data_IF_029910696718
#
_entry.id   IF_029910696718
#
_cell.length_a   1.000
_cell.length_b   1.000
_cell.length_c   1.000
_cell.angle_alpha   90.00
_cell.angle_beta   90.00
_cell.angle_gamma   90.00
#
_symmetry.space_group_name_H-M   'P 1'
#
loop_
_entity.id
_entity.type
_entity.pdbx_description
1 polymer ?
#
# COMPACT_ATOMS: atom_id res chain seq x y z
N UNK A 1 -7.86 -6.39 5.92
CA UNK A 1 -7.88 -6.47 4.83
C UNK A 1 -6.66 -5.70 4.15
N UNK A 2 -5.28 -6.00 3.50
CA UNK A 2 -4.03 -6.25 3.51
C UNK A 2 -4.35 -4.59 2.10
N UNK A 3 -3.61 -3.62 2.62
CA UNK A 3 -3.55 -2.21 1.61
C UNK A 3 -3.07 -2.69 -0.02
N UNK A 4 -2.43 -3.75 -0.09
CA UNK A 4 -1.61 -4.28 -1.24
C UNK A 4 -3.32 -4.53 -2.03
N UNK A 5 -4.64 -5.54 -1.32
CA UNK A 5 -5.01 -5.47 -2.49
C UNK A 5 -6.25 -4.54 -3.00
N UNK A 6 -5.89 -3.53 -3.08
CA UNK A 6 -6.19 -2.03 -4.14
C UNK A 6 -5.54 -1.95 -4.93
N UNK A 7 -4.60 -2.65 -5.45
CA UNK A 7 -3.94 -2.83 -7.00
C UNK A 7 -4.45 -2.89 -7.36
N UNK A 8 -5.29 -4.23 -7.00
CA UNK A 8 -6.23 -5.28 -7.95
C UNK A 8 -7.82 -5.06 -7.98
N UNK A 9 -8.57 -3.95 -7.15
CA UNK A 9 -9.84 -4.03 -6.83
C UNK A 9 -9.81 -3.18 -8.16
N UNK A 10 -11.05 -3.33 -8.73
CA UNK A 10 -11.87 -2.27 -9.36
C UNK A 10 -13.53 -2.35 -8.99
N UNK A 11 -14.46 -1.58 -9.38
CA UNK A 11 -15.50 -1.45 -8.73
C UNK A 11 -16.04 -2.36 -9.78
N UNK A 12 -17.09 -3.29 -9.22
CA UNK A 12 -17.84 -4.66 -9.44
C UNK A 12 -18.79 -4.30 -10.49
N UNK A 13 -19.47 -2.81 -10.11
CA UNK A 13 -20.53 -2.46 -10.98
C UNK A 13 -19.66 -1.87 -12.29
N UNK A 14 -19.14 -0.62 -12.28
CA UNK A 14 -19.31 -0.06 -12.98
C UNK A 14 -17.01 -0.26 -14.19
N UNK A 15 -16.30 -0.99 -13.19
CA UNK A 15 -15.15 -1.41 -13.56
C UNK A 15 -14.28 -0.52 -13.55
N UNK A 16 -14.77 0.62 -12.79
CA UNK A 16 -13.76 2.11 -12.67
C UNK A 16 -12.52 1.46 -11.65
N UNK A 17 -11.43 1.90 -12.14
CA UNK A 17 -9.81 2.14 -11.19
C UNK A 17 -9.42 3.18 -11.43
N UNK A 18 -8.39 3.62 -10.22
CA UNK A 18 -8.47 3.26 -8.99
C UNK A 18 -9.62 3.50 -8.17
N UNK A 19 -9.41 2.44 -6.90
CA UNK A 19 -10.60 3.03 -6.01
C UNK A 19 -10.36 3.71 -4.96
N UNK A 20 -10.74 4.91 -4.03
CA UNK A 20 -10.33 5.13 -2.99
C UNK A 20 -10.65 4.48 -1.88
N UNK A 21 -9.58 4.57 -1.11
CA UNK A 21 -9.85 3.80 0.47
C UNK A 21 -9.47 4.83 1.77
N UNK A 22 -10.66 4.73 2.41
CA UNK A 22 -10.71 5.62 3.90
C UNK A 22 -10.49 4.54 5.19
N UNK A 23 -9.36 4.76 5.69
CA UNK A 23 -9.22 3.55 6.72
C UNK A 23 -9.89 4.04 8.04
N UNK A 24 -10.40 3.49 8.15
CA UNK A 24 -11.16 3.64 10.17
C UNK A 24 -11.38 3.04 11.04
N UNK A 25 -10.29 2.05 11.07
CA UNK A 25 -9.24 1.14 12.10
C UNK A 25 -8.51 0.04 11.52
N UNK A 26 -7.23 -0.20 11.77
CA UNK A 26 -6.29 -0.94 11.91
C UNK A 26 -6.72 -2.33 12.74
N UNK A 27 -6.66 -3.27 12.46
CA UNK A 27 -6.13 -4.11 12.79
C UNK A 27 -4.78 -4.75 13.68
N UNK A 28 -4.14 -4.07 12.65
CA UNK A 28 -2.39 -3.89 12.91
C UNK A 28 -2.46 -3.02 14.23
N UNK A 29 -1.66 -3.70 15.41
CA UNK A 29 -1.32 -3.00 16.79
C UNK A 29 -0.67 -1.71 16.52
N UNK A 30 -1.04 -0.28 17.08
CA UNK A 30 -0.49 0.83 17.18
C UNK A 30 1.28 0.44 17.36
N UNK A 31 1.37 -0.45 18.17
CA UNK A 31 2.93 -0.70 18.56
C UNK A 31 3.65 -1.64 17.81
N UNK A 32 2.93 -1.97 16.74
CA UNK A 32 3.92 -2.51 15.69
C UNK A 32 3.95 -1.39 14.56
N UNK A 33 3.08 -0.60 14.26
CA UNK A 33 3.07 0.59 13.54
C UNK A 33 4.59 1.57 14.19
N UNK A 34 4.84 1.64 15.47
CA UNK A 34 5.81 2.24 16.75
C UNK A 34 6.77 2.19 16.19
N UNK A 35 7.22 0.08 16.15
CA UNK A 35 8.03 -0.28 16.09
C UNK A 35 8.87 -0.60 14.72
N UNK A 36 8.17 -0.49 13.81
CA UNK A 36 8.67 -0.71 11.94
C UNK A 36 8.99 1.38 11.86
N UNK A 37 8.75 1.99 12.30
CA UNK A 37 8.52 3.71 12.21
C UNK A 37 10.41 4.00 12.68
N UNK A 38 9.96 3.61 14.27
CA UNK A 38 11.18 3.69 15.19
C UNK A 38 12.42 2.80 14.53
N UNK A 39 12.30 1.49 14.10
CA UNK A 39 13.85 0.87 13.00
C UNK A 39 13.70 1.78 11.88
N UNK A 40 12.56 2.36 11.01
CA UNK A 40 13.03 2.75 9.61
C UNK A 40 13.68 4.30 9.64
N UNK A 41 13.18 4.84 10.90
CA UNK A 41 14.04 6.16 11.38
C UNK A 41 15.52 5.96 12.39
N UNK A 42 15.89 4.87 12.48
CA UNK A 42 17.09 4.48 13.07
C UNK A 42 18.17 3.78 11.82
N UNK A 43 17.46 3.60 10.57
CA UNK A 43 17.94 2.95 10.03
C UNK A 43 18.10 1.07 10.09
N UNK A 44 17.57 0.20 10.58
CA UNK A 44 17.72 -0.45 11.43
C UNK A 44 17.43 -1.55 10.09
N UNK A 45 18.18 -2.01 9.48
CA UNK A 45 17.66 -2.93 8.01
C UNK A 45 17.50 -4.48 8.59
N UNK A 46 18.35 -4.76 9.78
CA UNK A 46 17.80 -6.18 10.47
C UNK A 46 16.73 -6.15 11.30
N UNK A 47 15.94 -5.06 11.60
CA UNK A 47 14.16 -5.26 12.15
C UNK A 47 13.62 -5.32 10.82
N UNK A 48 13.56 -4.34 10.22
CA UNK A 48 12.63 -4.15 8.77
C UNK A 48 12.56 -5.52 7.88
N UNK A 49 13.80 -6.28 7.99
CA UNK A 49 13.75 -7.51 7.05
C UNK A 49 13.34 -8.45 7.81
N UNK A 50 13.28 -8.52 9.01
CA UNK A 50 12.80 -9.00 9.78
C UNK A 50 10.98 -9.11 10.00
N UNK A 51 10.45 -7.91 10.13
CA UNK A 51 9.17 -7.71 10.22
C UNK A 51 8.03 -7.61 8.91
N UNK A 52 9.45 -7.66 7.83
CA UNK A 52 8.82 -8.32 6.70
C UNK A 52 9.43 -9.56 6.31
N UNK A 53 9.28 -10.67 7.03
CA UNK A 53 9.81 -12.04 6.55
C UNK A 53 8.30 -12.92 6.75
N UNK A 54 7.74 -13.44 5.60
CA UNK A 54 6.59 -14.57 5.89
C UNK A 54 7.59 -15.76 6.42
N UNK A 55 6.90 -16.51 6.90
CA UNK A 55 7.61 -17.92 6.92
C UNK A 55 7.31 -19.04 5.88
N UNK A 56 7.52 -19.02 5.08
CA UNK A 56 6.64 -19.69 3.95
C UNK A 56 7.78 -21.17 3.69
N UNK A 57 7.31 -21.97 4.49
CA UNK A 57 7.88 -23.45 4.64
C UNK A 57 9.29 -23.82 5.04
N UNK A 58 10.08 -24.60 4.64
CA UNK A 58 11.49 -25.01 5.43
C UNK A 58 12.38 -24.44 4.49
N UNK A 59 12.30 -23.81 3.03
CA UNK A 59 12.50 -23.17 2.15
C UNK A 59 12.81 -21.57 2.37
N UNK A 60 13.93 -21.41 3.13
CA UNK A 60 14.29 -19.74 3.18
C UNK A 60 13.89 -19.07 1.55
N UNK A 61 13.24 -18.75 1.20
CA UNK A 61 13.32 -18.18 -0.52
C UNK A 61 13.80 -16.85 0.25
N UNK A 62 15.03 -16.26 -0.35
CA UNK A 62 15.74 -14.88 0.29
C UNK A 62 14.88 -13.79 -0.25
N UNK A 63 14.17 -13.34 0.89
CA UNK A 63 13.52 -12.59 0.13
C UNK A 63 14.52 -10.68 -0.47
N UNK A 64 15.31 -11.11 -0.82
CA UNK A 64 16.71 -10.58 -1.21
C UNK A 64 16.62 -9.78 -2.37
N UNK A 65 17.60 -8.83 -2.89
CA UNK A 65 18.52 -8.96 -3.86
C UNK A 65 19.36 -9.87 -4.38
N UNK A 66 18.98 -10.64 -5.51
CA UNK A 66 20.07 -11.68 -6.06
C UNK A 66 20.85 -11.06 -7.39
N UNK A 67 22.23 -11.39 -6.97
CA UNK A 67 23.18 -11.04 -7.86
C UNK A 67 23.20 -12.41 -8.60
N UNK A 68 22.76 -11.62 -10.28
CA UNK A 68 22.48 -13.09 -11.17
C UNK A 68 24.31 -13.21 -11.46
N UNK A 69 24.58 -14.41 -12.30
CA UNK A 69 26.03 -14.88 -12.60
C UNK A 69 26.80 -13.69 -14.00
N UNK A 70 25.75 -12.92 -14.24
CA UNK A 70 26.82 -11.53 -15.23
C UNK A 70 27.05 -10.19 -14.21
N UNK A 71 26.53 -10.48 -12.98
CA UNK A 71 26.83 -9.06 -11.80
C UNK A 71 25.68 -8.25 -12.22
N UNK A 72 24.55 -8.49 -12.27
CA UNK A 72 23.76 -7.90 -12.38
C UNK A 72 22.86 -8.23 -11.12
N UNK A 73 22.37 -6.98 -11.06
CA UNK A 73 21.73 -6.47 -9.67
C UNK A 73 20.03 -6.71 -9.89
N UNK A 74 19.62 -8.26 -9.29
CA UNK A 74 18.21 -8.55 -9.79
C UNK A 74 17.05 -8.09 -8.22
N UNK A 75 16.53 -7.83 -8.25
CA UNK A 75 15.63 -6.82 -7.13
C UNK A 75 14.16 -7.95 -7.73
N UNK A 76 13.69 -8.82 -6.23
CA UNK A 76 12.16 -9.31 -6.56
C UNK A 76 11.78 -8.48 -4.75
N UNK A 77 10.31 -8.32 -4.60
CA UNK A 77 9.83 -7.85 -3.25
C UNK A 77 8.29 -8.68 -3.30
N UNK A 78 7.19 -7.94 -2.15
CA UNK A 78 6.29 -8.24 -2.02
C UNK A 78 5.51 -7.86 -3.52
N UNK A 79 5.60 -6.37 -3.79
CA UNK A 79 5.17 -5.01 -5.06
C UNK A 79 5.95 -5.88 -6.17
N UNK A 80 7.19 -6.39 -6.66
CA UNK A 80 7.48 -6.66 -7.67
C UNK A 80 7.75 -8.79 -7.40
N UNK A 81 7.15 -9.71 -7.99
CA UNK A 81 7.03 -10.60 -7.59
C UNK A 81 8.53 -11.37 -8.44
N UNK A 82 8.33 -10.74 -9.76
CA UNK A 82 9.07 -11.31 -10.24
C UNK A 82 10.96 -10.63 -10.38
N UNK A 83 11.78 -11.63 -10.43
CA UNK A 83 13.33 -10.51 -10.62
C UNK A 83 13.41 -9.72 -11.55
N UNK A 84 13.70 -8.60 -11.39
CA UNK A 84 13.90 -7.56 -12.49
C UNK A 84 15.25 -6.78 -12.22
N UNK A 85 15.75 -6.20 -13.43
CA UNK A 85 16.78 -5.37 -13.08
C UNK A 85 16.06 -4.54 -12.34
N UNK A 86 16.94 -3.22 -12.15
CA UNK A 86 16.78 -2.04 -11.29
C UNK A 86 15.93 -0.81 -11.68
N UNK A 87 16.01 -0.96 -13.16
CA UNK A 87 15.01 -0.25 -13.99
C UNK A 87 13.72 -0.92 -14.45
N UNK A 88 13.55 -2.03 -14.87
CA UNK A 88 12.59 -3.03 -14.84
C UNK A 88 11.88 -2.62 -13.41
N UNK A 89 12.24 -2.94 -12.47
CA UNK A 89 11.54 -2.98 -11.00
C UNK A 89 11.37 -1.66 -10.33
N UNK A 90 11.98 -0.21 -10.59
CA UNK A 90 11.00 0.61 -10.87
C UNK A 90 10.02 1.23 -11.93
N UNK A 91 10.16 0.86 -12.89
CA UNK A 91 8.82 0.50 -13.98
C UNK A 91 7.44 -0.22 -13.48
N UNK A 92 8.08 -1.29 -12.73
CA UNK A 92 6.52 -2.17 -12.23
C UNK A 92 6.63 -1.22 -10.84
N UNK A 93 7.18 -1.05 -9.84
CA UNK A 93 6.90 0.02 -8.79
C UNK A 93 6.06 1.17 -8.70
N UNK A 94 6.86 1.66 -9.55
CA UNK A 94 6.17 3.43 -9.87
C UNK A 94 4.13 3.48 -9.97
N UNK A 95 3.47 2.41 -10.51
CA UNK A 95 2.22 2.37 -10.80
C UNK A 95 1.53 2.14 -9.48
N UNK A 96 2.13 1.58 -8.35
CA UNK A 96 2.06 0.60 -6.90
C UNK A 96 1.90 1.80 -6.25
N UNK A 97 3.04 2.79 -6.63
CA UNK A 97 3.19 4.08 -5.21
C UNK A 97 2.14 4.70 -5.53
N UNK A 98 1.51 5.29 -7.05
CA UNK A 98 0.04 6.02 -7.53
C UNK A 98 -0.76 5.81 -6.51
N UNK A 99 -0.81 4.54 -5.96
CA UNK A 99 -1.87 3.39 -5.31
C UNK A 99 -1.99 4.52 -3.87
N UNK A 100 -0.52 5.42 -3.14
CA UNK A 100 -1.22 6.20 -1.99
C UNK A 100 -2.01 7.49 -2.12
N UNK A 101 -2.02 7.72 -3.36
CA UNK A 101 -2.81 8.97 -3.92
C UNK A 101 -4.35 9.21 -3.45
N UNK A 102 -4.64 7.67 -3.50
CA UNK A 102 -5.84 7.44 -3.41
C UNK A 102 -6.52 6.98 -1.69
N UNK A 103 -5.51 6.28 -1.16
CA UNK A 103 -5.61 5.97 0.31
C UNK A 103 -5.30 7.07 1.41
N UNK A 104 -6.75 7.28 1.78
CA UNK A 104 -6.65 8.01 3.17
C UNK A 104 -6.53 7.57 4.87
N UNK A 105 -6.19 7.93 5.63
CA UNK A 105 -6.28 7.20 6.96
C UNK A 105 -6.66 8.10 7.86
N UNK A 106 -7.87 7.87 8.22
CA UNK A 106 -8.78 8.69 9.80
C UNK A 106 -8.21 7.82 10.73
N UNK A 107 -7.11 7.29 11.14
CA UNK A 107 -7.07 6.48 12.21
C UNK A 107 -6.27 7.41 13.54
N UNK A 108 -5.66 7.57 14.32
CA UNK A 108 -5.03 8.39 15.33
C UNK A 108 -3.63 8.59 14.78
N UNK A 109 -2.58 9.73 15.19
CA UNK A 109 -1.71 10.35 14.81
C UNK A 109 -0.86 9.06 14.26
N UNK A 110 -0.78 8.22 15.41
CA UNK A 110 0.93 7.34 15.26
C UNK A 110 0.67 6.39 13.88
N UNK A 111 -0.65 5.91 13.71
CA UNK A 111 -0.98 5.53 12.41
C UNK A 111 -0.70 6.11 11.35
N UNK A 112 -1.77 7.59 11.10
CA UNK A 112 -1.52 7.86 9.80
C UNK A 112 -0.37 9.02 9.57
N UNK A 113 0.33 8.93 10.73
CA UNK A 113 1.99 9.55 10.62
C UNK A 113 2.85 8.53 9.52
N UNK A 114 2.39 7.46 9.79
CA UNK A 114 3.40 6.23 8.83
C UNK A 114 2.66 6.12 7.35
N UNK A 115 1.40 6.32 6.85
CA UNK A 115 0.92 6.68 5.72
C UNK A 115 1.72 8.23 5.41
N UNK A 116 1.59 9.08 6.02
CA UNK A 116 1.96 10.77 5.79
C UNK A 116 3.46 10.33 5.00
N UNK A 117 4.46 10.56 6.27
CA UNK A 117 5.97 9.20 5.82
C UNK A 117 5.80 8.92 4.63
N UNK A 118 5.14 7.60 4.21
CA UNK A 118 5.44 7.05 2.74
C UNK A 118 5.03 7.95 1.55
N UNK A 119 3.71 8.88 1.68
CA UNK A 119 3.09 9.71 0.77
C UNK A 119 4.45 10.86 0.58
N UNK A 120 4.71 11.32 1.73
CA UNK A 120 5.80 12.62 1.45
C UNK A 120 7.53 12.61 0.98
N UNK A 121 7.45 11.64 1.64
CA UNK A 121 9.10 11.50 1.73
C UNK A 121 9.43 9.98 1.17
N UNK A 122 8.70 9.18 1.36
CA UNK A 122 9.87 7.66 0.48
C UNK A 122 8.73 7.54 -1.15
N UNK A 123 8.05 7.93 -1.44
CA UNK A 123 7.37 7.79 -2.78
C UNK A 123 7.97 9.05 -3.45
N UNK A 124 8.69 10.19 -2.60
CA UNK A 124 9.25 11.41 -4.08
C UNK A 124 10.56 10.98 -3.82
N UNK A 125 10.84 10.40 -3.05
CA UNK A 125 12.73 9.55 -2.73
C UNK A 125 12.94 8.38 -3.82
N UNK A 126 11.82 7.69 -3.60
CA UNK A 126 11.70 6.54 -5.19
C UNK A 126 11.98 6.78 -6.45
N UNK A 127 10.49 7.69 -6.81
CA UNK A 127 11.04 8.37 -8.11
C UNK A 127 11.72 9.42 -8.20
N UNK A 128 12.49 10.44 -7.57
CA UNK A 128 13.61 11.16 -7.78
C UNK A 128 15.01 10.26 -8.23
N UNK A 129 14.84 8.93 -7.80
CA UNK A 129 15.89 7.99 -7.80
C UNK A 129 15.66 7.24 -8.84
N UNK A 130 14.41 7.32 -9.46
CA UNK A 130 14.45 6.28 -10.76
C UNK A 130 14.37 7.75 -11.97
N UNK A 131 14.14 8.67 -11.84
CA UNK A 131 14.44 9.75 -12.34
C UNK A 131 16.06 9.92 -12.65
N UNK A 132 16.61 10.04 -11.95
CA UNK A 132 18.31 9.94 -11.73
C UNK A 132 18.64 9.06 -12.78
N UNK A 133 18.54 7.82 -12.75
CA UNK A 133 18.62 6.51 -13.33
C UNK A 133 18.59 6.89 -14.60
N UNK A 134 17.37 7.90 -15.40
CA UNK A 134 17.07 7.57 -16.50
C UNK A 134 17.80 8.79 -17.58
N UNK A 135 18.07 9.47 -16.84
CA UNK A 135 19.22 10.35 -17.02
C UNK A 135 20.33 10.16 -17.52
N UNK A 136 20.96 8.79 -16.71
CA UNK A 136 22.31 8.66 -17.31
C UNK A 136 22.30 7.71 -18.00
N UNK A 137 21.83 7.77 -19.29
CA UNK A 137 21.97 7.08 -20.51
C UNK A 137 22.17 5.19 -19.94
N UNK A 138 21.04 4.62 -20.16
CA UNK A 138 21.05 3.27 -20.49
C UNK A 138 21.66 2.01 -20.74
N UNK A 139 23.40 2.50 -21.02
CA UNK A 139 24.32 1.31 -21.56
C UNK A 139 25.35 1.90 -20.22
N UNK A 140 25.42 0.64 -19.01
CA UNK A 140 26.24 0.96 -18.61
C UNK A 140 26.32 1.19 -17.16
N UNK A 141 25.14 1.10 -15.86
CA UNK A 141 25.22 1.05 -14.94
C UNK A 141 26.31 0.49 -14.37
N UNK A 142 27.43 0.60 -13.44
CA UNK A 142 28.49 -0.47 -12.89
C UNK A 142 27.19 -1.30 -11.83
N UNK A 143 27.75 -2.50 -11.33
CA UNK A 143 27.06 -3.03 -10.30
C UNK A 143 27.95 -2.11 -8.94
N UNK A 144 28.89 -1.55 -8.60
CA UNK A 144 28.21 -0.34 -7.23
C UNK A 144 27.18 0.49 -7.48
N UNK A 145 27.54 1.21 -8.49
CA UNK A 145 26.27 2.32 -8.71
C UNK A 145 24.92 1.63 -8.61
N UNK A 146 24.90 0.11 -9.12
CA UNK A 146 23.45 -0.64 -8.60
C UNK A 146 23.25 -0.85 -7.21
N UNK A 147 24.33 -1.30 -6.52
CA UNK A 147 24.41 -1.19 -5.21
C UNK A 147 24.29 -0.09 -4.68
N UNK A 148 24.97 0.94 -4.66
CA UNK A 148 24.77 1.98 -3.93
C UNK A 148 23.11 2.79 -4.29
N UNK A 149 22.13 2.61 -5.06
CA UNK A 149 21.34 2.90 -5.48
C UNK A 149 20.21 2.18 -4.28
N UNK A 150 20.62 0.83 -4.61
CA UNK A 150 19.93 -0.10 -3.68
C UNK A 150 19.86 0.27 -2.39
N UNK A 151 21.17 0.49 -1.57
CA UNK A 151 21.26 0.69 -0.31
C UNK A 151 20.51 2.05 0.16
N UNK A 152 20.40 2.99 -1.18
CA UNK A 152 19.72 4.63 -0.77
C UNK A 152 18.14 4.54 -0.66
N UNK A 153 17.37 3.14 -1.41
CA UNK A 153 16.27 2.73 -1.32
C UNK A 153 16.16 1.45 -0.07
N UNK A 154 16.69 1.36 -0.10
CA UNK A 154 16.48 -0.60 0.56
C UNK A 154 15.11 -0.77 1.80
N UNK A 155 15.62 0.42 3.08
CA UNK A 155 14.91 1.01 3.89
C UNK A 155 13.49 0.81 3.56
N UNK A 156 13.12 2.02 2.76
CA UNK A 156 12.02 2.59 1.97
C UNK A 156 10.89 1.30 1.17
N UNK A 157 11.79 0.53 0.69
CA UNK A 157 11.52 -0.76 0.10
C UNK A 157 10.44 -1.98 0.91
N UNK A 158 11.63 -1.69 2.60
CA UNK A 158 11.18 -2.71 3.44
C UNK A 158 9.56 -2.07 3.97
N UNK A 159 9.77 -0.20 4.13
CA UNK A 159 8.46 0.39 5.20
C UNK A 159 7.34 -0.26 4.12
N UNK A 160 7.73 0.21 2.43
CA UNK A 160 6.26 -0.26 1.84
C UNK A 160 5.99 -1.70 1.73
N UNK A 161 6.67 -2.63 1.48
CA UNK A 161 6.59 -3.99 1.51
C UNK A 161 6.15 -4.74 3.01
N UNK A 162 6.00 -3.83 4.28
CA UNK A 162 5.57 -3.68 5.71
C UNK A 162 4.06 -3.33 5.32
N UNK A 163 4.08 -1.91 5.19
CA UNK A 163 2.76 -1.50 4.63
C UNK A 163 1.78 -2.42 4.10
N UNK A 164 2.01 -2.25 2.66
CA UNK A 164 1.70 -2.69 2.19
C UNK A 164 0.89 -4.32 2.36
N UNK A 165 1.70 -5.78 2.87
CA UNK A 165 1.55 -6.65 2.61
C UNK A 165 1.22 -7.24 4.24
N UNK A 166 1.82 -6.41 5.22
CA UNK A 166 2.03 -6.72 6.47
C UNK A 166 1.19 -5.94 8.21
N UNK A 167 0.91 -4.96 7.03
CA UNK A 167 -0.45 -4.55 7.53
C UNK A 167 -1.84 -4.79 7.44
N UNK A 168 -2.84 -4.41 8.88
CA UNK A 168 -3.76 -4.83 8.37
C UNK A 168 -5.26 -3.80 8.90
N UNK A 169 -6.07 -4.14 7.59
CA UNK A 169 -7.16 -2.57 8.46
C UNK A 169 -8.07 -3.68 8.81
N UNK A 170 -8.86 -3.56 9.70
CA UNK A 170 -9.87 -3.82 10.82
C UNK A 170 -11.29 -3.27 9.75
N UNK A 171 -11.72 -2.19 10.28
CA UNK A 171 -12.85 -1.08 9.38
C UNK A 171 -12.27 -0.62 8.40
N UNK A 172 -12.65 -0.23 7.15
CA UNK A 172 -12.78 0.87 6.42
C UNK A 172 -13.84 1.23 5.51
N UNK A 173 -14.03 2.02 4.56
CA UNK A 173 -14.60 2.30 3.19
C UNK A 173 -13.51 2.52 1.75
N UNK A 174 -14.27 1.57 0.80
CA UNK A 174 -13.78 1.68 -0.54
C UNK A 174 -14.51 2.26 -1.29
N UNK A 175 -14.10 3.52 -2.33
CA UNK A 175 -15.02 4.10 -2.43
C UNK A 175 -14.77 4.36 -3.91
N UNK A 176 -15.55 4.29 -4.56
CA UNK A 176 -16.13 4.42 -6.30
C UNK A 176 -16.13 5.84 -6.54
N UNK A 177 -15.49 6.71 -7.10
CA UNK A 177 -15.40 8.12 -7.53
C UNK A 177 -16.32 8.31 -8.61
N UNK A 178 -16.73 7.12 -9.57
CA UNK A 178 -17.44 7.12 -11.05
C UNK A 178 -18.67 6.77 -10.68
N UNK A 179 -18.86 5.83 -9.89
CA UNK A 179 -20.42 5.40 -9.73
C UNK A 179 -20.78 5.97 -8.40
N UNK A 180 -19.78 6.40 -7.88
CA UNK A 180 -20.61 6.61 -5.92
C UNK A 180 -20.82 5.83 -5.53
N UNK A 181 -20.66 4.50 -5.74
CA UNK A 181 -20.57 3.37 -4.77
C UNK A 181 -19.60 3.05 -3.47
N UNK A 182 -19.75 2.82 -2.53
CA UNK A 182 -18.83 2.69 -0.74
C UNK A 182 -19.30 1.33 -1.01
N UNK A 183 -17.87 0.98 -0.75
CA UNK A 183 -17.62 -0.55 -0.15
C UNK A 183 -17.08 -0.68 1.22
N UNK A 184 -18.08 -1.29 1.95
CA UNK A 184 -17.60 -1.30 4.23
C UNK A 184 -16.16 -2.43 3.67
N UNK A 185 -15.34 -2.17 4.63
CA UNK A 185 -14.15 -3.18 4.92
C UNK A 185 -14.95 -3.62 6.82
N UNK A 186 -15.39 -4.71 6.85
CA UNK A 186 -15.52 -5.34 7.87
C UNK A 186 -14.65 -6.15 8.46
N UNK A 187 -14.51 -6.21 10.24
CA UNK A 187 -13.43 -7.81 10.17
C UNK A 187 -12.27 -8.00 9.08
N UNK A 188 -11.40 -7.06 8.80
CA UNK A 188 -10.92 -7.35 7.98
C UNK A 188 -11.16 -7.67 6.39
N UNK A 189 -12.72 -7.88 6.33
CA UNK A 189 -12.99 -8.45 4.72
C UNK A 189 -13.86 -7.14 3.78
N UNK A 190 -13.22 -7.23 2.83
CA UNK A 190 -14.11 -6.17 2.10
C UNK A 190 -15.44 -6.79 1.04
N UNK A 191 -16.12 -6.48 1.92
CA UNK A 191 -17.57 -6.55 1.30
C UNK A 191 -17.90 -5.97 -0.12
N UNK A 192 -17.60 -6.34 -1.10
CA UNK A 192 -17.78 -5.45 -2.38
C UNK A 192 -18.60 -6.24 -3.37
N UNK A 193 -20.10 -6.69 -2.52
CA UNK A 193 -21.28 -7.09 -3.32
C UNK A 193 -22.27 -5.95 -4.25
N UNK A 194 -22.57 -6.95 -5.60
CA UNK A 194 -23.62 -6.31 -5.96
C UNK A 194 -24.75 -5.35 -5.28
N UNK A 195 -25.71 -4.63 -5.73
CA UNK A 195 -26.71 -3.86 -4.94
C UNK A 195 -27.79 -4.16 -4.38
N UNK A 196 -27.84 -5.52 -5.15
CA UNK A 196 -29.07 -6.30 -5.34
C UNK A 196 -28.35 -7.27 -3.49
N UNK A 197 -27.70 -7.30 -4.04
CA UNK A 197 -27.17 -8.80 -2.48
C UNK A 197 -26.39 -7.89 -1.02
N UNK A 198 -26.64 -6.75 -1.16
CA UNK A 198 -26.03 -5.45 -0.25
C UNK A 198 -27.19 -5.72 1.17
N UNK A 199 -26.89 -5.46 2.42
CA UNK A 199 -27.87 -5.80 2.84
C UNK A 199 -28.03 -4.18 3.87
N UNK A 200 -29.33 -3.42 4.44
CA UNK A 200 -29.58 -2.31 4.90
C UNK A 200 -28.90 -2.16 5.97
N UNK A 201 -28.23 -3.02 6.68
CA UNK A 201 -27.61 -2.84 7.99
C UNK A 201 -26.18 -1.93 7.55
N UNK A 202 -26.03 -1.95 6.00
CA UNK A 202 -24.78 -1.04 6.15
C UNK A 202 -25.07 0.08 6.53
N UNK A 203 -26.04 0.49 6.12
CA UNK A 203 -26.69 2.29 7.39
C UNK A 203 -26.27 2.34 8.32
N UNK A 204 -26.32 1.12 9.26
CA UNK A 204 -25.47 1.18 11.01
C UNK A 204 -24.09 1.59 10.86
N UNK A 205 -23.59 1.12 10.38
CA UNK A 205 -22.15 1.14 9.59
C UNK A 205 -21.55 2.49 9.21
N UNK A 206 -22.28 3.16 8.28
CA UNK A 206 -22.35 4.38 8.15
C UNK A 206 -22.59 5.29 9.30
N UNK A 207 -23.70 5.00 10.40
CA UNK A 207 -24.02 6.12 11.08
C UNK A 207 -22.73 6.40 12.37
N UNK A 208 -22.06 4.72 12.21
CA UNK A 208 -20.92 4.44 13.24
C UNK A 208 -20.11 5.23 13.33
N UNK A 209 -19.53 5.66 11.77
CA UNK A 209 -18.30 6.15 10.90
C UNK A 209 -18.79 7.48 10.47
N UNK A 210 -19.56 8.08 10.65
CA UNK A 210 -20.26 9.12 9.86
C UNK A 210 -19.32 10.13 10.54
N UNK A 211 -18.80 10.58 11.47
CA UNK A 211 -18.01 12.02 11.93
C UNK A 211 -16.32 12.02 10.94
N UNK A 212 -16.27 10.90 10.44
CA UNK A 212 -14.85 10.45 9.93
C UNK A 212 -14.72 10.32 8.46
N UNK A 213 -16.28 9.77 7.98
CA UNK A 213 -16.35 9.58 6.33
C UNK A 213 -16.43 10.81 5.66
N UNK A 214 -16.37 10.97 4.56
CA UNK A 214 -16.42 12.50 3.58
C UNK A 214 -17.72 12.57 3.11
N UNK A 215 -18.28 13.71 3.35
CA UNK A 215 -19.58 14.00 3.42
C UNK A 215 -20.28 13.23 1.93
N UNK A 216 -19.47 13.22 0.58
CA UNK A 216 -19.88 12.69 -0.64
C UNK A 216 -19.72 10.74 -0.44
N UNK A 217 -19.75 10.05 0.50
CA UNK A 217 -19.82 9.36 0.76
C UNK A 217 -21.70 8.88 1.73
N UNK A 218 -21.66 9.88 2.66
CA UNK A 218 -22.82 10.10 4.02
C UNK A 218 -23.40 10.48 2.87
N UNK A 219 -23.91 11.54 2.14
CA UNK A 219 -25.03 12.15 1.51
C UNK A 219 -25.49 11.79 0.31
N UNK A 220 -24.37 11.23 -0.54
CA UNK A 220 -24.27 10.95 -2.25
C UNK A 220 -24.26 9.25 -2.56
N UNK A 221 -23.89 8.85 -1.30
CA UNK A 221 -23.31 7.24 -1.38
C UNK A 221 -24.46 6.24 -1.98
N UNK A 222 -24.09 5.11 -2.79
CA UNK A 222 -24.95 4.35 -3.11
C UNK A 222 -24.48 3.06 -2.81
N UNK A 223 -25.39 1.89 -2.80
CA UNK A 223 -26.44 2.30 -3.01
C UNK A 223 -27.54 2.86 -1.56
N UNK A 224 -26.44 2.95 -0.45
CA UNK A 224 -27.32 3.57 0.90
C UNK A 224 -26.44 4.84 1.41
N UNK A 225 -27.26 5.75 1.68
CA UNK A 225 -26.61 7.00 2.23
C UNK A 225 -27.71 7.24 3.17
N UNK A 226 -27.29 8.56 4.23
CA UNK A 226 -27.64 8.67 5.25
C UNK A 226 -28.63 10.08 5.08
N UNK A 227 -28.64 10.56 3.86
CA UNK A 227 -29.58 11.46 3.25
C UNK A 227 -30.99 10.97 2.96
N UNK A 228 -31.47 9.89 2.32
CA UNK A 228 -32.44 9.59 1.91
C UNK A 228 -33.47 9.32 3.37
N UNK A 229 -33.88 9.99 3.54
CA UNK A 229 -35.31 10.24 4.12
C UNK A 229 -36.66 9.28 3.96
#
# INVERSE_FOLDING_TARGET
MKPLLLDILACPICKYYPLKLYILKWETPESKFSKILEAFHNSDLNYLKKATKIRRGKDRIDDGVVIDKNETVLIRDEMVRKKSNIITYFEEVEPKLENFTVIEDFTDETYSSCLNLIKTDIVKHILTTKTNIKDKKITGITMATQNQILNDIISDIYLLNWFFQFSEIEEGVIFCEKCKRWYPIIETIPQMLPDDLREDNEIDFLKRWESKLPTTIIGEGKPYNLEIK
#
